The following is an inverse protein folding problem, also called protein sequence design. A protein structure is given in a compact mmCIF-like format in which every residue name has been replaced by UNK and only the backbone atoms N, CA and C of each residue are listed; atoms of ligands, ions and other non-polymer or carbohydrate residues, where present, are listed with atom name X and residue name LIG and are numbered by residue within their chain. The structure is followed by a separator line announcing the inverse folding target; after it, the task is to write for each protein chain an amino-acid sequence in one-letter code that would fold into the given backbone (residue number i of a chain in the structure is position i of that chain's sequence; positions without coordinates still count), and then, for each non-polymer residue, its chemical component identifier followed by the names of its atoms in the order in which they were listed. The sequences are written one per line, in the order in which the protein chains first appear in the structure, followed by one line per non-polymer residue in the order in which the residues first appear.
data_IF_928965310763
#
_entry.id   IF_928965310763
#
_cell.length_a   1.000
_cell.length_b   1.000
_cell.length_c   1.000
_cell.angle_alpha   90.00
_cell.angle_beta   90.00
_cell.angle_gamma   90.00
#
_symmetry.space_group_name_H-M   'P 1'
#
loop_
_entity.id
_entity.type
_entity.pdbx_description
1 polymer ?
#
# COMPACT_ATOMS: atom_id res chain seq x y z
N UNK A 1 -16.52 0.03 6.57
CA UNK A 1 -14.99 -0.15 6.90
C UNK A 1 -14.00 -0.70 6.00
N UNK A 2 -14.18 -1.34 5.10
CA UNK A 2 -13.44 -2.13 5.01
C UNK A 2 -12.49 -1.46 3.96
N UNK A 3 -12.94 -0.24 3.27
CA UNK A 3 -12.13 0.72 2.47
C UNK A 3 -10.93 1.39 3.30
N UNK A 4 -11.02 1.85 4.70
CA UNK A 4 -10.20 2.45 5.56
C UNK A 4 -8.97 1.11 5.89
N UNK A 5 -9.22 -0.04 5.59
CA UNK A 5 -8.47 -1.20 5.80
C UNK A 5 -7.45 -1.40 4.54
N UNK A 6 -8.31 -1.00 3.06
CA UNK A 6 -7.62 -1.36 2.28
C UNK A 6 -6.23 -0.08 1.97
N UNK A 7 -7.35 1.27 2.27
CA UNK A 7 -6.03 2.54 2.01
C UNK A 7 -5.15 2.26 2.88
N UNK A 8 -5.07 1.71 3.97
CA UNK A 8 -3.93 1.35 5.15
C UNK A 8 -3.05 0.20 4.74
N UNK A 9 -3.49 -0.70 4.10
CA UNK A 9 -2.53 -1.59 3.26
C UNK A 9 -2.12 -1.05 1.84
N UNK A 10 -3.03 0.10 1.25
CA UNK A 10 -2.11 0.26 -0.11
C UNK A 10 -1.02 1.92 0.23
N UNK A 11 -1.58 2.28 1.50
CA UNK A 11 -0.49 2.73 1.46
C UNK A 11 1.08 2.49 2.03
N UNK A 12 1.04 0.99 2.96
CA UNK A 12 2.26 1.00 3.45
C UNK A 12 2.83 -0.01 2.37
N UNK A 13 2.31 -0.77 1.28
CA UNK A 13 2.70 -1.72 -0.06
C UNK A 13 3.53 0.14 -0.57
N UNK A 14 2.67 0.97 -0.94
CA UNK A 14 3.12 1.88 -1.74
C UNK A 14 4.18 2.47 -1.28
N UNK A 15 4.51 2.93 0.07
CA UNK A 15 6.08 3.12 1.09
C UNK A 15 6.66 2.24 0.88
N UNK A 16 6.69 1.03 0.90
CA UNK A 16 8.08 0.11 1.03
C UNK A 16 8.24 -0.27 -0.66
N UNK A 17 7.69 0.25 -1.77
CA UNK A 17 7.98 -0.12 -3.05
C UNK A 17 8.82 1.47 -3.27
N UNK A 18 8.29 2.51 -2.67
CA UNK A 18 9.08 4.09 -3.13
C UNK A 18 10.29 3.70 -2.05
N UNK A 19 10.43 3.13 -1.30
CA UNK A 19 11.56 3.32 -0.27
C UNK A 19 12.49 2.07 -1.30
N UNK A 20 12.24 1.05 -1.46
CA UNK A 20 12.75 0.01 -2.36
C UNK A 20 13.51 0.48 -3.61
N UNK A 21 13.00 1.57 -4.28
CA UNK A 21 13.19 2.64 -5.62
C UNK A 21 13.92 3.73 -5.53
N UNK A 22 15.18 3.30 -5.39
CA UNK A 22 16.36 4.94 -5.51
C UNK A 22 15.62 5.74 -6.21
N UNK A 23 14.83 5.30 -7.53
CA UNK A 23 14.03 6.71 -8.63
C UNK A 23 13.37 7.64 -7.71
N UNK A 24 12.04 6.87 -7.07
CA UNK A 24 11.39 7.95 -6.11
C UNK A 24 11.94 8.70 -4.93
N UNK A 25 13.54 8.28 -4.72
CA UNK A 25 13.54 9.01 -3.46
C UNK A 25 14.20 10.48 -4.01
N UNK A 26 14.57 10.56 -5.21
CA UNK A 26 15.88 11.71 -5.43
C UNK A 26 14.84 12.95 -5.86
N UNK A 27 13.42 12.70 -6.98
CA UNK A 27 12.82 13.71 -7.89
C UNK A 27 11.41 13.27 -7.51
N UNK A 28 10.64 13.72 -6.40
CA UNK A 28 9.66 13.48 -6.63
C UNK A 28 8.59 14.76 -7.25
N UNK A 29 8.37 14.85 -8.42
CA UNK A 29 7.52 16.12 -9.09
C UNK A 29 5.87 15.84 -9.20
N UNK A 30 5.49 16.63 -9.60
CA UNK A 30 3.99 16.86 -9.69
C UNK A 30 3.06 15.38 -10.31
N UNK A 31 4.15 15.09 -11.24
CA UNK A 31 3.48 13.89 -12.70
C UNK A 31 3.87 12.39 -11.78
N UNK A 32 5.02 12.59 -10.74
CA UNK A 32 5.27 11.50 -10.00
C UNK A 32 4.38 11.28 -8.88
N UNK A 33 4.28 12.22 -8.36
CA UNK A 33 3.24 12.33 -7.01
C UNK A 33 2.01 11.82 -7.59
N UNK A 34 1.39 12.23 -9.06
CA UNK A 34 0.23 11.78 -9.58
C UNK A 34 -0.38 10.53 -10.03
N UNK A 35 1.40 9.86 -10.08
CA UNK A 35 0.98 8.30 -10.76
C UNK A 35 0.97 7.14 -9.00
N UNK A 36 1.97 8.01 -8.07
CA UNK A 36 2.21 7.40 -6.78
C UNK A 36 0.92 7.33 -6.11
N UNK A 37 -0.32 8.12 -6.46
CA UNK A 37 -1.71 8.64 -6.25
C UNK A 37 -2.55 7.60 -6.73
N UNK A 38 -2.32 7.32 -7.87
CA UNK A 38 -2.97 6.87 -8.95
C UNK A 38 -3.15 5.10 -8.67
N UNK A 39 -1.29 4.86 -8.62
CA UNK A 39 -1.34 4.01 -7.67
C UNK A 39 -1.99 3.30 -6.54
N UNK A 40 -1.81 3.79 -5.36
CA UNK A 40 -2.18 3.54 -4.31
C UNK A 40 -3.82 3.68 -4.45
N UNK A 41 -4.51 4.52 -5.29
CA UNK A 41 -5.77 4.63 -5.44
C UNK A 41 -6.49 2.66 -5.98
N UNK A 42 -5.22 2.85 -7.20
CA UNK A 42 -5.81 1.56 -7.82
C UNK A 42 -5.48 -0.05 -7.14
N UNK A 43 -4.09 0.00 -6.26
CA UNK A 43 -4.29 -0.86 -5.01
C UNK A 43 -5.28 -0.96 -4.50
N UNK A 44 -5.48 -0.14 -3.67
CA UNK A 44 -7.04 0.17 -2.53
C UNK A 44 -8.09 -0.41 -3.35
N UNK A 45 -8.32 0.17 -4.34
CA UNK A 45 -9.71 -0.54 -4.86
C UNK A 45 -9.74 -2.04 -5.39
N UNK A 46 -8.55 -2.58 -5.49
CA UNK A 46 -8.14 -3.89 -6.08
C UNK A 46 -8.50 -5.04 -4.52
N UNK A 47 -7.61 -3.94 -3.31
CA UNK A 47 -7.75 -4.97 -1.89
C UNK A 47 -9.79 -4.47 -1.40
N UNK A 48 -10.07 -3.41 -1.77
CA UNK A 48 -11.54 -3.61 -1.79
C UNK A 48 -12.71 -4.30 -2.15
N UNK A 49 -12.44 -5.01 -3.07
CA UNK A 49 -12.78 -5.52 -3.99
C UNK A 49 -12.50 -7.58 -3.83
N UNK A 50 -11.32 -7.64 -3.12
CA UNK A 50 -10.92 -8.86 -3.11
C UNK A 50 -10.27 -9.04 -1.71
N UNK A 51 -10.29 -8.12 -0.71
CA UNK A 51 -10.60 -8.53 0.88
C UNK A 51 -11.80 -8.73 0.85
N UNK A 52 -11.73 -10.03 0.90
CA UNK A 52 -13.25 -10.69 1.28
C UNK A 52 -13.33 -10.51 3.05
N UNK A 53 -14.88 -10.89 3.22
CA UNK A 53 -15.20 -9.97 4.70
C UNK A 53 -14.42 -11.24 5.83
N UNK A 54 -13.85 -12.28 5.69
CA UNK A 54 -12.93 -12.93 6.44
C UNK A 54 -11.96 -12.78 6.68
N UNK A 55 -10.96 -11.74 5.79
CA UNK A 55 -9.82 -11.14 6.12
C UNK A 55 -9.37 -10.26 6.85
N UNK A 56 -9.22 -10.70 8.77
CA UNK A 56 -8.85 -9.61 9.35
C UNK A 56 -7.61 -8.39 8.49
N UNK A 57 -8.08 -7.36 8.89
CA UNK A 57 -7.03 -6.39 8.68
C UNK A 57 -5.74 -6.25 9.50
N UNK A 58 -6.03 -6.73 10.93
CA UNK A 58 -4.78 -7.42 12.00
C UNK A 58 -3.98 -8.73 11.20
N UNK A 59 -4.36 -9.46 10.56
CA UNK A 59 -3.49 -10.72 9.73
C UNK A 59 -2.57 -10.28 8.88
N UNK A 60 -3.19 -9.07 7.64
CA UNK A 60 -2.38 -8.57 6.88
C UNK A 60 -1.19 -7.59 7.66
N UNK A 61 -1.70 -6.59 8.87
CA UNK A 61 -0.60 -6.14 9.37
C UNK A 61 0.55 -7.04 10.12
N UNK A 62 0.10 -8.31 11.07
CA UNK A 62 1.24 -8.75 11.41
C UNK A 62 1.97 -9.48 10.56
N UNK A 63 1.57 -10.06 9.83
CA UNK A 63 2.58 -10.83 8.37
C UNK A 63 3.36 -9.61 7.53
N UNK A 64 3.45 -8.63 7.62
CA UNK A 64 4.19 -7.13 6.90
C UNK A 64 5.10 -7.40 8.47
N UNK A 65 4.66 -6.85 9.24
CA UNK A 65 5.58 -6.39 10.68
C UNK A 65 6.36 -8.05 11.09
N UNK A 66 6.19 -9.13 10.72
CA UNK A 66 7.15 -9.92 11.08
C UNK A 66 7.98 -10.55 10.06
N UNK A 67 7.77 -10.01 8.51
CA UNK A 67 8.55 -10.68 7.51
C UNK A 67 9.63 -9.02 7.65
N UNK A 68 9.67 -7.75 8.31
CA UNK A 68 10.83 -6.62 8.20
C UNK A 68 11.74 -7.48 8.96
N UNK A 69 11.64 -8.39 9.79
CA UNK A 69 12.53 -8.30 11.30
C UNK A 69 12.87 -9.75 11.01
N UNK A 70 13.35 -10.43 10.16
CA UNK A 70 14.54 -11.97 9.39
C UNK A 70 15.51 -11.37 9.45
#
# INVERSE_FOLDING_TARGET
MKKITADKIALVIARDILKTNSQYQRDINSMVAREIANFVNTLSEEFQKNLDDGIQSSDIIRTYKNQSGG
#
